data_IF_057677481547
#
_entry.id   IF_057677481547
#
_cell.length_a   1.000
_cell.length_b   1.000
_cell.length_c   1.000
_cell.angle_alpha   90.00
_cell.angle_beta   90.00
_cell.angle_gamma   90.00
#
_symmetry.space_group_name_H-M   'P 1'
#
loop_
_entity.id
_entity.type
_entity.pdbx_description
1 polymer ?
#
# COMPACT_ATOMS: atom_id res chain seq x y z
N UNK A 1 17.06 -0.88 15.28
CA UNK A 1 15.78 -0.66 14.42
C UNK A 1 16.21 0.32 13.19
N UNK A 2 15.60 0.33 11.81
CA UNK A 2 15.85 1.78 10.85
C UNK A 2 15.11 2.59 11.09
N UNK A 3 15.39 3.77 10.99
CA UNK A 3 14.90 5.18 11.30
C UNK A 3 13.54 5.33 10.13
N UNK A 4 13.69 4.95 9.08
CA UNK A 4 12.59 5.20 8.35
C UNK A 4 11.52 4.20 8.86
N UNK A 5 11.71 2.87 8.83
CA UNK A 5 11.00 1.64 9.45
C UNK A 5 10.27 1.89 10.49
N UNK A 6 11.10 2.88 12.05
CA UNK A 6 10.50 2.92 12.76
C UNK A 6 9.36 4.89 12.53
N UNK A 7 9.77 5.25 11.92
CA UNK A 7 9.04 6.37 11.77
C UNK A 7 7.54 5.87 11.27
N UNK A 8 7.53 5.30 9.85
CA UNK A 8 6.85 4.73 9.17
C UNK A 8 5.66 3.47 10.08
N UNK A 9 6.44 3.27 11.19
CA UNK A 9 5.82 2.18 11.60
C UNK A 9 4.61 3.51 13.10
N UNK A 10 5.04 4.24 13.22
CA UNK A 10 4.59 5.36 14.50
C UNK A 10 3.01 5.88 13.95
N UNK A 11 1.91 5.45 13.32
CA UNK A 11 1.01 5.65 13.34
C UNK A 11 0.63 5.71 11.66
N UNK A 12 -0.53 6.50 11.61
CA UNK A 12 -0.76 6.27 10.17
C UNK A 12 -0.21 7.50 9.05
N UNK A 13 0.16 6.97 7.98
CA UNK A 13 1.07 8.16 6.87
C UNK A 13 0.13 8.38 5.84
N UNK A 14 -0.12 9.45 5.25
CA UNK A 14 -0.80 9.46 3.71
C UNK A 14 -0.14 8.44 2.57
N UNK A 15 -0.41 8.04 1.88
CA UNK A 15 -0.05 6.79 0.85
C UNK A 15 -1.16 7.34 -0.16
N UNK A 16 -0.04 6.65 -1.32
CA UNK A 16 -0.82 6.80 -2.97
C UNK A 16 -0.68 5.13 -3.05
N UNK A 17 -1.62 4.51 -4.31
CA UNK A 17 -1.50 3.47 -5.39
C UNK A 17 -0.69 4.36 -6.26
N UNK A 18 0.77 4.25 -6.20
CA UNK A 18 1.73 4.45 -7.42
C UNK A 18 1.93 3.57 -8.78
N UNK A 19 1.04 3.71 -9.40
CA UNK A 19 0.53 3.57 -10.74
C UNK A 19 1.06 3.84 -11.93
N UNK A 20 2.01 2.70 -12.92
CA UNK A 20 2.07 3.84 -14.19
C UNK A 20 2.25 2.99 -15.13
N UNK A 21 1.92 2.99 -16.50
CA UNK A 21 1.53 4.84 -16.89
C UNK A 21 0.35 5.25 -16.06
N UNK A 22 -0.54 4.65 -16.21
CA UNK A 22 -1.54 5.25 -15.92
C UNK A 22 -2.14 5.45 -14.52
N UNK A 23 -2.90 6.04 -14.14
CA UNK A 23 -3.44 6.32 -12.59
C UNK A 23 -4.46 6.11 -12.42
N UNK A 24 -5.43 4.98 -12.84
CA UNK A 24 -6.95 4.64 -13.11
C UNK A 24 -6.87 3.87 -12.20
N UNK A 25 -8.23 3.34 -11.72
CA UNK A 25 -8.84 2.11 -10.91
C UNK A 25 -8.68 0.62 -11.39
N UNK A 26 -9.05 0.67 -12.86
CA UNK A 26 -8.56 -0.34 -13.49
C UNK A 26 -7.14 -1.49 -13.88
N UNK A 27 -5.99 0.21 -13.39
CA UNK A 27 -4.61 -0.20 -13.55
C UNK A 27 -4.08 -1.06 -11.84
N UNK A 28 -5.10 -0.48 -11.20
CA UNK A 28 -4.76 -0.63 -9.50
C UNK A 28 -5.60 -1.90 -9.49
N UNK A 29 -6.41 -2.57 -10.08
CA UNK A 29 -7.38 -3.67 -10.00
C UNK A 29 -5.73 -4.62 -10.69
N UNK A 30 -5.76 -4.34 -11.51
CA UNK A 30 -4.86 -5.36 -12.19
C UNK A 30 -3.60 -5.47 -11.19
N UNK A 31 -3.18 -4.55 -10.54
CA UNK A 31 -2.19 -5.07 -10.13
C UNK A 31 -2.25 -6.16 -8.70
N UNK A 32 -3.42 -5.45 -8.21
CA UNK A 32 -4.03 -6.39 -7.39
C UNK A 32 -4.28 -7.76 -7.16
N UNK A 33 -4.84 -8.42 -8.58
CA UNK A 33 -4.99 -9.41 -9.41
C UNK A 33 -3.68 -10.06 -9.60
N UNK A 34 -2.65 -9.23 -9.56
CA UNK A 34 -1.38 -10.10 -9.78
C UNK A 34 -0.86 -10.10 -8.58
N UNK A 35 -1.47 -9.48 -7.72
CA UNK A 35 -0.56 -10.10 -6.22
C UNK A 35 0.14 -9.17 -6.00
N UNK A 36 0.71 -8.07 -6.34
CA UNK A 36 1.72 -7.03 -5.99
C UNK A 36 1.21 -5.98 -6.71
N UNK A 37 1.61 -4.68 -5.56
CA UNK A 37 1.14 -3.10 -5.58
C UNK A 37 2.70 -2.01 -4.78
N UNK A 38 2.32 -1.16 -5.70
CA UNK A 38 3.44 -0.02 -5.47
C UNK A 38 2.41 0.53 -4.50
N UNK A 39 2.99 0.87 -2.95
CA UNK A 39 2.50 1.69 -2.43
C UNK A 39 3.18 2.92 -1.96
N UNK A 40 3.49 4.31 -2.30
CA UNK A 40 3.82 5.68 -1.83
C UNK A 40 3.74 6.22 -0.52
N UNK A 41 4.44 6.39 0.04
CA UNK A 41 4.60 6.97 1.52
C UNK A 41 4.83 8.30 1.02
N UNK A 42 3.76 9.43 1.11
CA UNK A 42 4.09 10.40 0.45
C UNK A 42 4.65 11.85 0.77
N UNK A 43 4.98 11.71 2.31
CA UNK A 43 5.21 12.63 3.55
C UNK A 43 6.66 12.18 3.75
N UNK A 44 7.42 11.66 2.77
CA UNK A 44 9.06 11.45 2.93
C UNK A 44 9.75 11.88 2.17
N UNK A 45 10.67 12.08 2.45
CA UNK A 45 11.97 13.01 1.73
C UNK A 45 11.80 12.37 0.40
N UNK A 46 11.14 13.21 -0.78
CA UNK A 46 11.13 12.34 -2.07
C UNK A 46 10.39 11.36 -2.65
N UNK A 47 9.36 11.35 -1.51
CA UNK A 47 8.40 9.85 -1.44
C UNK A 47 9.37 8.92 -1.10
N UNK A 48 8.70 7.53 -0.80
CA UNK A 48 9.20 6.01 -0.42
C UNK A 48 8.05 5.03 -1.31
N UNK A 49 8.31 4.57 -2.17
CA UNK A 49 7.77 4.10 -3.37
C UNK A 49 7.96 2.42 -2.91
N UNK A 50 6.75 1.50 -2.79
CA UNK A 50 7.37 0.66 -2.02
C UNK A 50 6.73 -0.89 -2.63
N UNK A 51 7.23 -1.55 -3.82
CA UNK A 51 6.57 -3.03 -3.92
C UNK A 51 6.14 -3.52 -2.51
N UNK A 52 4.71 -3.65 -2.40
CA UNK A 52 4.22 -5.01 -1.76
C UNK A 52 3.49 -5.92 -2.38
N UNK A 53 3.92 -7.17 -1.95
CA UNK A 53 3.40 -8.47 -2.32
C UNK A 53 2.19 -8.98 -1.13
N UNK A 54 1.19 -8.87 -1.62
CA UNK A 54 0.27 -8.91 -1.31
C UNK A 54 -0.88 -10.33 -0.11
N UNK A 55 -1.03 -10.32 0.86
CA UNK A 55 -1.69 -11.47 1.45
C UNK A 55 -3.26 -11.45 1.38
N UNK A 56 -3.85 -12.43 0.26
CA UNK A 56 -5.22 -11.84 -0.06
C UNK A 56 -5.98 -12.42 1.38
N UNK A 57 -5.38 -13.24 1.97
CA UNK A 57 -5.82 -13.64 3.44
C UNK A 57 -6.36 -12.52 4.56
N UNK A 58 -5.07 -11.18 4.65
CA UNK A 58 -5.52 -10.06 5.43
C UNK A 58 -5.95 -9.21 4.46
N UNK A 59 -5.86 -8.88 3.57
CA UNK A 59 -6.26 -7.85 2.41
C UNK A 59 -8.21 -8.18 2.15
N UNK A 60 -8.20 -6.82 2.10
CA UNK A 60 -9.96 -6.79 1.57
C UNK A 60 -10.37 -5.81 0.42
N UNK A 61 -11.17 -6.08 -0.37
CA UNK A 61 -11.06 -5.21 -1.39
C UNK A 61 -12.33 -5.80 -2.06
N UNK A 62 -13.31 -6.68 -1.40
CA UNK A 62 -14.97 -7.19 -1.91
C UNK A 62 -15.71 -6.06 -1.88
N UNK A 63 -16.05 -4.68 -0.98
CA UNK A 63 -16.88 -4.02 -1.34
C UNK A 63 -16.33 -2.81 -2.69
N UNK A 64 -14.82 -3.16 -3.15
CA UNK A 64 -14.60 -1.82 -4.57
C UNK A 64 -15.37 -2.29 -5.61
N UNK A 65 -15.88 -0.86 -5.64
CA UNK A 65 -16.10 -1.07 -7.60
C UNK A 65 -15.36 -0.40 -8.06
N UNK A 66 -14.68 -1.10 -8.42
CA UNK A 66 -13.27 -0.66 -9.59
C UNK A 66 -13.63 0.03 -10.75
N UNK A 67 -15.05 -0.55 -11.14
CA UNK A 67 -15.65 0.18 -12.56
C UNK A 67 -15.95 1.34 -12.52
N UNK A 68 -16.50 1.84 -11.35
CA UNK A 68 -17.47 3.17 -10.93
C UNK A 68 -16.39 3.87 -10.10
N UNK A 69 -15.09 3.57 -9.58
CA UNK A 69 -13.81 3.99 -9.07
C UNK A 69 -14.70 4.67 -7.33
N UNK A 70 -15.44 3.52 -7.08
CA UNK A 70 -16.15 3.82 -5.96
C UNK A 70 -15.69 2.83 -4.70
N UNK A 71 -15.52 3.12 -3.28
CA UNK A 71 -15.16 2.05 -2.56
C UNK A 71 -14.04 2.65 -1.77
N UNK A 72 -13.47 1.56 -0.77
CA UNK A 72 -12.26 1.28 -0.37
C UNK A 72 -11.26 0.04 -0.60
N UNK A 73 -10.25 -0.02 -0.80
CA UNK A 73 -9.58 -1.24 -0.30
C UNK A 73 -8.61 -1.46 0.76
N UNK A 74 -8.62 -2.42 1.72
CA UNK A 74 -7.40 -2.41 2.45
C UNK A 74 -6.73 -3.75 2.06
N UNK A 75 -5.02 -3.15 1.91
CA UNK A 75 -4.29 -3.84 1.27
C UNK A 75 -3.07 -4.23 2.53
N UNK A 76 -2.94 -5.13 2.91
CA UNK A 76 -1.75 -6.18 3.22
C UNK A 76 -0.81 -6.81 2.78
N UNK A 77 0.16 -6.64 3.21
CA UNK A 77 1.53 -7.80 2.37
C UNK A 77 3.03 -7.26 2.74
N UNK A 78 3.70 -8.00 2.45
CA UNK A 78 4.81 -8.07 3.14
C UNK A 78 5.87 -7.95 2.22
N UNK A 79 7.50 -7.12 2.92
CA UNK A 79 7.97 -6.85 2.18
C UNK A 79 9.57 -6.61 2.98
N UNK A 80 10.79 -6.46 2.44
CA UNK A 80 11.99 -6.19 3.02
C UNK A 80 12.92 -5.10 3.12
N UNK A 81 12.38 -3.56 3.73
CA UNK A 81 12.45 -2.22 3.82
C UNK A 81 13.93 -2.60 4.70
N UNK A 82 15.23 -1.86 3.89
CA UNK A 82 16.77 -1.21 4.67
C UNK A 82 17.23 -3.09 5.53
N UNK A 83 17.19 -3.96 5.26
CA UNK A 83 17.13 -5.20 5.41
C UNK A 83 16.34 -5.80 6.93
N UNK A 84 15.13 -4.83 7.08
CA UNK A 84 14.36 -5.48 8.28
C UNK A 84 13.16 -5.85 7.07
N UNK A 85 12.70 -6.88 7.52
CA UNK A 85 10.93 -7.36 7.10
C UNK A 85 9.70 -6.79 7.80
N UNK A 86 9.15 -5.89 6.99
CA UNK A 86 8.19 -5.02 7.78
C UNK A 86 6.50 -5.81 6.85
N UNK A 87 5.52 -5.75 7.50
CA UNK A 87 4.42 -5.94 6.82
C UNK A 87 3.63 -4.24 6.74
N UNK A 88 3.31 -3.99 4.84
CA UNK A 88 2.81 -2.91 5.12
C UNK A 88 1.18 -3.25 5.02
N UNK A 89 0.40 -2.38 5.20
CA UNK A 89 -1.37 -2.06 5.99
C UNK A 89 -1.31 -1.19 5.04
N UNK A 90 -2.15 -0.80 4.38
CA UNK A 90 -2.78 0.64 3.39
C UNK A 90 -4.13 0.34 3.47
N UNK A 91 -4.96 1.48 3.83
CA UNK A 91 -6.59 1.55 3.20
C UNK A 91 -6.71 2.31 2.04
N UNK A 92 -7.34 2.30 0.27
CA UNK A 92 -7.01 3.36 -0.39
C UNK A 92 -8.23 3.15 -0.55
N UNK A 93 -8.59 4.58 -1.08
CA UNK A 93 -9.79 4.83 -1.56
C UNK A 93 -10.01 5.01 -3.04
N UNK A 94 -11.01 4.44 -4.02
CA UNK A 94 -10.67 3.96 -5.15
C UNK A 94 -11.17 5.07 -6.07
N UNK A 95 -11.59 6.61 -5.73
CA UNK A 95 -12.19 7.49 -6.49
C UNK A 95 -10.63 8.52 -6.29
N UNK A 96 -9.83 8.51 -5.48
CA UNK A 96 -8.40 9.15 -5.60
C UNK A 96 -7.53 8.48 -5.65
N UNK A 97 -7.24 7.17 -5.35
CA UNK A 97 -6.07 6.24 -5.15
C UNK A 97 -5.10 6.35 -4.38
N UNK A 98 -5.52 7.07 -3.14
CA UNK A 98 -4.98 8.10 -1.66
C UNK A 98 -5.89 7.54 -0.87
N UNK A 99 -4.89 7.51 0.10
CA UNK A 99 -5.36 7.07 1.56
C UNK A 99 -3.88 7.00 3.03
N UNK A 100 -4.36 6.23 3.83
CA UNK A 100 -3.58 5.74 4.73
C UNK A 100 -3.01 4.67 5.11
N UNK A 101 -1.47 4.37 5.12
CA UNK A 101 -1.12 3.24 5.62
C UNK A 101 0.21 3.10 6.98
N UNK A 102 0.20 2.31 7.15
CA UNK A 102 1.97 2.03 8.00
C UNK A 102 2.73 1.03 7.21
N UNK A 103 3.53 0.41 8.38
CA UNK A 103 4.76 -0.82 8.48
C UNK A 103 4.80 -1.25 9.62
N UNK A 104 4.81 -2.50 9.87
CA UNK A 104 4.94 -3.25 11.40
C UNK A 104 6.04 -3.69 10.92
N UNK A 105 7.54 -3.84 11.65
CA UNK A 105 8.26 -5.26 11.63
C UNK A 105 7.63 -6.07 12.31
N UNK A 106 7.99 -7.41 11.31
CA UNK A 106 7.69 -8.58 11.60
C UNK A 106 8.68 -9.13 12.59
N UNK A 107 8.46 -9.43 13.87
CA UNK A 107 9.50 -9.71 14.72
C UNK A 107 9.96 -11.25 14.02
N UNK A 108 11.14 -11.64 13.89
CA UNK A 108 11.26 -13.33 13.70
C UNK A 108 11.39 -13.66 14.87
#
# INVERSE_FOLDING_TARGET
MNELVQRLSQGEHPVEASLRPEKTATAFKESIDRGYVHIKFTNTKGGTDLAVRLDPKASNWSEADFEHQKGKVHLVGDLTLNYVKVRCMADIDLATLEGKGRLEPVEQ
#
